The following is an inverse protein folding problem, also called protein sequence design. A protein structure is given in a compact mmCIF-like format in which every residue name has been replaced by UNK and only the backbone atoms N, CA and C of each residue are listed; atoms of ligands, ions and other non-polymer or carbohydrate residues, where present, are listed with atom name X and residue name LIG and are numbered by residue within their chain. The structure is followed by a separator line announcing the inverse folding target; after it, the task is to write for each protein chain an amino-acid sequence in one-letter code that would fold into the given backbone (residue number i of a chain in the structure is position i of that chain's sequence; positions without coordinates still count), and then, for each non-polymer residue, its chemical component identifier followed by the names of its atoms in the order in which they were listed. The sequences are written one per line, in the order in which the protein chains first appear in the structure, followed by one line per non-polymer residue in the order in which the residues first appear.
data_IF_610965387396
#
_entry.id   IF_610965387396
#
_cell.length_a   1.000
_cell.length_b   1.000
_cell.length_c   1.000
_cell.angle_alpha   90.00
_cell.angle_beta   90.00
_cell.angle_gamma   90.00
#
_symmetry.space_group_name_H-M   'P 1'
#
loop_
_entity.id
_entity.type
_entity.pdbx_description
1 polymer ?
#
# COMPACT_ATOMS: atom_id res chain seq x y z
N UNK A 1 35.28 66.15 -2.29
CA UNK A 1 35.84 64.74 -2.44
C UNK A 1 35.47 64.17 -1.47
N UNK A 2 35.11 64.58 -0.13
CA UNK A 2 35.07 64.16 1.30
C UNK A 2 33.72 63.16 0.93
N UNK A 3 32.66 63.91 0.63
CA UNK A 3 31.28 63.75 0.32
C UNK A 3 30.95 62.71 0.01
N UNK A 4 31.57 62.68 -1.94
CA UNK A 4 30.93 61.80 -3.10
C UNK A 4 31.04 60.56 -2.14
N UNK A 5 32.28 60.05 -1.15
CA UNK A 5 33.26 58.93 -1.28
C UNK A 5 32.29 57.96 -0.52
N UNK A 6 31.42 58.73 0.70
CA UNK A 6 30.88 58.54 1.79
C UNK A 6 29.33 58.26 1.15
N UNK A 7 28.49 58.95 0.04
CA UNK A 7 27.67 58.53 -0.59
C UNK A 7 27.68 56.97 -1.43
N UNK A 8 29.01 57.36 -2.00
CA UNK A 8 29.37 55.83 -3.11
C UNK A 8 29.45 54.40 -2.18
N UNK A 9 30.03 54.40 -1.19
CA UNK A 9 30.09 53.24 0.14
C UNK A 9 28.87 53.00 0.33
N UNK A 10 27.75 53.78 0.89
CA UNK A 10 25.97 54.08 1.08
C UNK A 10 25.55 53.02 0.06
N UNK A 11 25.28 53.60 -1.35
CA UNK A 11 24.36 53.04 -2.24
C UNK A 11 25.56 51.19 -2.42
N UNK A 12 26.35 51.24 -2.21
CA UNK A 12 26.99 49.86 -2.22
C UNK A 12 26.61 48.82 -1.77
N UNK A 13 26.63 49.36 -0.49
CA UNK A 13 26.29 48.42 1.04
C UNK A 13 24.47 47.89 0.48
N UNK A 14 23.91 49.02 0.32
CA UNK A 14 22.66 48.68 0.01
C UNK A 14 22.08 48.08 -1.37
N UNK A 15 23.13 47.70 -2.28
CA UNK A 15 22.94 47.06 -3.21
C UNK A 15 23.42 45.79 -3.26
N UNK A 16 24.21 45.68 -2.26
CA UNK A 16 25.15 44.27 -1.52
C UNK A 16 23.66 43.20 -1.04
N UNK A 17 23.13 44.31 -0.43
CA UNK A 17 22.12 44.26 0.65
C UNK A 17 20.72 43.19 -0.12
N UNK A 18 20.52 44.05 -1.25
CA UNK A 18 19.49 43.96 -1.97
C UNK A 18 19.89 42.46 -2.52
N UNK A 19 20.90 42.35 -3.77
CA UNK A 19 21.16 40.93 -3.80
C UNK A 19 21.31 40.15 -2.29
N UNK A 20 21.52 39.91 -1.81
CA UNK A 20 21.38 39.31 -0.56
C UNK A 20 19.85 38.89 -0.59
N UNK A 21 18.95 39.31 -0.19
CA UNK A 21 17.65 39.44 -0.14
C UNK A 21 17.16 38.51 -0.83
N UNK A 22 17.39 39.05 -2.29
CA UNK A 22 16.31 38.49 -3.57
C UNK A 22 17.14 37.07 -3.53
N UNK A 23 18.67 36.90 -3.26
CA UNK A 23 19.00 35.28 -3.28
C UNK A 23 18.26 34.61 -2.37
N UNK A 24 18.34 34.73 -0.65
CA UNK A 24 17.72 34.73 0.36
C UNK A 24 16.40 33.96 -0.05
N UNK A 25 15.59 34.86 -0.59
CA UNK A 25 14.56 34.95 -1.08
C UNK A 25 13.86 33.82 -2.25
N UNK A 26 14.74 33.84 -2.90
CA UNK A 26 14.51 32.29 -4.17
C UNK A 26 15.18 31.32 -3.55
N UNK A 27 15.88 31.11 -2.29
CA UNK A 27 16.55 30.12 -1.59
C UNK A 27 15.32 29.36 -0.81
N UNK A 28 14.86 30.52 -0.25
CA UNK A 28 13.16 30.32 0.41
C UNK A 28 11.90 30.02 -0.10
N UNK A 29 11.60 30.33 -1.47
CA UNK A 29 11.00 29.57 -2.49
C UNK A 29 11.39 28.41 -3.18
N UNK A 30 12.54 28.00 -3.50
CA UNK A 30 12.54 27.17 -3.90
C UNK A 30 12.41 25.98 -2.54
N UNK A 31 12.67 26.18 -1.25
CA UNK A 31 12.66 25.36 -0.40
C UNK A 31 11.17 24.79 0.21
N UNK A 32 10.36 26.12 0.21
CA UNK A 32 9.26 26.07 0.64
C UNK A 32 8.21 25.07 -0.51
N UNK A 33 8.88 25.14 -1.78
CA UNK A 33 7.91 24.61 -3.03
C UNK A 33 8.32 23.08 -2.64
N UNK A 34 9.61 22.95 -2.75
CA UNK A 34 10.29 21.34 -2.58
C UNK A 34 9.79 20.46 -1.22
N UNK A 35 9.25 21.51 -0.39
CA UNK A 35 8.41 20.91 1.10
C UNK A 35 6.87 20.31 0.67
N UNK A 36 6.28 21.22 0.00
CA UNK A 36 5.00 21.39 -0.22
C UNK A 36 4.71 20.49 -1.45
N UNK A 37 5.50 20.16 -2.04
CA UNK A 37 5.41 19.50 -3.58
C UNK A 37 5.75 17.44 -2.58
N UNK A 38 6.59 17.55 -1.77
CA UNK A 38 6.77 16.28 -0.84
C UNK A 38 5.23 16.18 0.00
N UNK A 39 4.80 17.23 0.82
CA UNK A 39 3.64 16.80 1.53
C UNK A 39 2.23 16.82 0.66
N UNK A 40 2.29 17.36 -0.39
CA UNK A 40 1.38 17.05 -1.50
C UNK A 40 1.20 15.38 -1.75
N UNK A 41 2.68 14.61 -2.11
CA UNK A 41 2.67 13.76 -2.84
C UNK A 41 2.06 12.34 -1.36
N UNK A 42 2.62 13.09 -0.15
CA UNK A 42 2.02 12.25 1.18
C UNK A 42 0.40 12.11 1.44
N UNK A 43 -0.39 13.48 0.73
CA UNK A 43 -1.58 13.72 1.22
C UNK A 43 -2.58 13.01 0.21
N UNK A 44 -1.35 13.21 -1.37
CA UNK A 44 -2.33 12.30 -2.11
C UNK A 44 -2.41 10.82 -2.74
N UNK A 45 -1.23 10.16 -1.80
CA UNK A 45 -1.03 8.80 -2.52
C UNK A 45 -0.30 8.30 -0.48
N UNK A 46 -1.58 7.95 0.32
CA UNK A 46 -1.35 6.87 1.45
C UNK A 46 0.02 6.41 1.24
N UNK A 47 0.76 6.05 2.16
CA UNK A 47 2.08 5.05 2.16
C UNK A 47 0.90 3.43 2.19
N UNK A 48 0.83 2.94 1.23
CA UNK A 48 0.05 1.86 1.10
C UNK A 48 1.69 0.88 1.81
N UNK A 49 1.25 0.01 3.14
CA UNK A 49 2.21 -1.06 3.10
C UNK A 49 2.14 -2.26 1.60
N UNK A 50 2.89 -2.51 1.07
CA UNK A 50 3.11 -3.40 -0.20
C UNK A 50 2.57 -4.65 0.34
N UNK A 51 1.70 -5.29 -0.20
CA UNK A 51 0.96 -6.36 -0.26
C UNK A 51 1.91 -7.71 -0.43
N UNK A 52 2.02 -8.60 0.56
CA UNK A 52 2.81 -9.44 0.69
C UNK A 52 2.85 -10.50 -0.61
N UNK A 53 4.26 -10.37 -0.96
CA UNK A 53 4.16 -11.30 -2.10
C UNK A 53 4.42 -12.95 -2.58
N UNK A 54 5.11 -13.19 -0.68
CA UNK A 54 5.05 -14.37 -0.38
C UNK A 54 4.72 -14.80 0.53
N UNK A 55 4.85 -16.13 1.06
CA UNK A 55 4.26 -16.84 2.08
C UNK A 55 4.91 -16.73 3.71
N UNK A 56 6.17 -16.14 2.80
CA UNK A 56 7.11 -15.81 4.60
C UNK A 56 7.10 -13.94 4.78
N UNK A 57 6.56 -13.20 4.04
CA UNK A 57 6.40 -11.83 3.76
C UNK A 57 4.92 -12.24 4.74
N UNK A 58 3.90 -13.17 4.17
CA UNK A 58 2.46 -13.12 5.04
C UNK A 58 2.76 -13.38 6.43
N UNK A 59 3.26 -14.21 6.38
CA UNK A 59 3.23 -14.77 8.11
C UNK A 59 4.08 -13.68 9.02
N UNK A 60 4.73 -12.83 8.23
CA UNK A 60 4.97 -11.75 9.09
C UNK A 60 4.50 -10.19 9.07
N UNK A 61 3.62 -10.29 8.33
CA UNK A 61 2.73 -9.05 8.20
C UNK A 61 1.67 -9.28 9.30
N UNK A 62 0.67 -7.92 9.23
CA UNK A 62 -0.28 -7.85 10.30
C UNK A 62 -1.41 -8.45 9.87
N UNK A 63 -1.64 -8.91 8.61
CA UNK A 63 -2.71 -9.50 7.77
C UNK A 63 -3.19 -10.52 8.52
N UNK A 64 -4.88 -10.51 8.68
CA UNK A 64 -5.57 -11.84 9.14
C UNK A 64 -5.68 -12.06 8.30
N UNK A 65 -5.43 -14.07 8.20
CA UNK A 65 -5.90 -14.83 7.25
C UNK A 65 -6.93 -15.55 7.57
N UNK A 66 -7.65 -16.04 6.27
CA UNK A 66 -8.61 -16.93 6.60
C UNK A 66 -8.36 -18.37 5.40
N UNK A 67 -9.14 -19.21 5.48
CA UNK A 67 -9.27 -20.52 5.03
C UNK A 67 -10.82 -20.64 4.47
N UNK A 68 -10.99 -20.91 3.27
CA UNK A 68 -12.37 -21.39 2.69
C UNK A 68 -12.81 -22.77 2.96
N UNK A 69 -12.07 -23.38 2.83
CA UNK A 69 -12.07 -25.10 2.78
C UNK A 69 -11.46 -25.75 4.38
N UNK A 70 -12.00 -26.35 5.14
CA UNK A 70 -11.27 -27.22 5.83
C UNK A 70 -11.14 -28.76 4.96
N UNK A 71 -10.09 -29.19 5.50
CA UNK A 71 -10.16 -30.73 4.67
C UNK A 71 -9.85 -30.56 3.51
N UNK A 72 -9.35 -29.77 2.59
CA UNK A 72 -9.08 -29.65 1.58
C UNK A 72 -7.56 -30.11 1.05
N UNK A 73 -6.62 -30.31 0.11
CA UNK A 73 -5.50 -30.63 0.02
C UNK A 73 -4.81 -29.38 0.49
N UNK A 74 -5.33 -28.28 0.43
CA UNK A 74 -4.49 -26.61 0.63
C UNK A 74 -4.76 -26.93 1.72
N UNK A 75 -5.65 -27.30 3.06
CA UNK A 75 -5.57 -27.32 4.37
C UNK A 75 -4.39 -28.57 4.70
N UNK A 76 -4.46 -29.52 4.08
CA UNK A 76 -3.26 -30.31 4.90
C UNK A 76 -2.17 -30.15 4.32
N UNK A 77 -2.01 -29.63 3.18
CA UNK A 77 -0.59 -28.99 2.88
C UNK A 77 0.21 -28.00 3.75
N UNK A 78 -1.06 -27.20 4.36
CA UNK A 78 -0.73 -26.63 6.16
C UNK A 78 -0.73 -26.88 6.82
N UNK A 79 -1.24 -28.10 7.20
CA UNK A 79 -1.14 -29.13 8.17
C UNK A 79 0.47 -29.87 8.36
N UNK A 80 0.55 -30.15 6.96
CA UNK A 80 1.45 -31.51 7.40
C UNK A 80 3.25 -30.69 6.82
N UNK A 81 3.24 -28.89 6.60
CA UNK A 81 4.38 -28.15 5.89
C UNK A 81 5.27 -28.18 7.29
N UNK A 82 6.98 -28.57 6.92
CA UNK A 82 7.61 -28.30 7.75
C UNK A 82 7.98 -26.44 7.99
N UNK A 83 7.83 -26.03 7.08
CA UNK A 83 8.15 -24.07 7.20
C UNK A 83 7.86 -23.58 8.79
N UNK A 84 8.24 -22.61 8.96
CA UNK A 84 7.65 -22.23 10.33
C UNK A 84 6.94 -21.08 9.68
N UNK A 85 7.07 -20.71 8.85
CA UNK A 85 5.99 -19.72 8.16
C UNK A 85 4.51 -19.84 8.27
N UNK A 86 4.68 -21.10 7.34
CA UNK A 86 3.22 -21.88 7.15
C UNK A 86 2.23 -22.16 8.38
N UNK A 87 3.53 -22.85 9.15
CA UNK A 87 2.74 -23.28 10.60
C UNK A 87 2.27 -21.98 11.59
N UNK A 88 2.99 -20.97 11.07
CA UNK A 88 2.54 -19.27 11.47
C UNK A 88 1.41 -18.84 11.23
N UNK A 89 1.24 -18.90 9.83
CA UNK A 89 -0.04 -18.62 9.48
C UNK A 89 -1.09 -19.42 9.92
N UNK A 90 -0.94 -21.00 9.73
CA UNK A 90 -1.87 -22.33 10.26
C UNK A 90 -2.64 -21.92 11.64
N UNK A 91 -1.58 -21.06 12.76
CA UNK A 91 -1.74 -20.95 13.73
C UNK A 91 -3.06 -19.41 13.61
N UNK A 92 -2.66 -18.70 12.72
CA UNK A 92 -3.39 -17.67 13.45
C UNK A 92 -4.50 -17.35 12.13
N UNK A 93 -4.88 -18.60 11.03
CA UNK A 93 -5.73 -18.57 10.88
C UNK A 93 -7.32 -19.20 10.76
N UNK A 94 -8.12 -18.27 10.62
CA UNK A 94 -9.52 -18.38 10.69
C UNK A 94 -9.90 -19.28 9.76
N UNK A 95 -11.63 -19.93 10.08
CA UNK A 95 -11.90 -20.97 9.04
C UNK A 95 -13.19 -20.42 8.82
N UNK A 96 -13.59 -20.37 8.20
CA UNK A 96 -14.81 -19.53 7.13
C UNK A 96 -15.25 -20.34 6.13
N UNK A 97 -16.68 -20.65 6.90
CA UNK A 97 -17.40 -21.87 5.60
C UNK A 97 -18.05 -20.97 4.71
N UNK A 98 -18.81 -20.05 4.69
CA UNK A 98 -19.54 -19.19 3.52
C UNK A 98 -18.04 -18.19 2.76
N UNK A 99 -17.99 -19.19 1.42
CA UNK A 99 -17.51 -18.73 0.07
C UNK A 99 -17.75 -16.69 0.12
N UNK A 100 -18.93 -16.58 0.16
CA UNK A 100 -18.68 -14.85 -0.07
C UNK A 100 -18.13 -13.92 0.86
N UNK A 101 -18.72 -14.47 2.58
CA UNK A 101 -18.12 -13.57 3.86
C UNK A 101 -16.99 -13.55 3.86
N UNK A 102 -16.17 -14.68 3.38
CA UNK A 102 -14.92 -14.73 3.55
C UNK A 102 -14.07 -13.33 1.94
N UNK A 103 -14.46 -13.30 1.16
CA UNK A 103 -14.16 -12.43 -0.13
C UNK A 103 -14.53 -11.11 0.47
N UNK A 104 -15.99 -10.61 0.80
CA UNK A 104 -16.47 -9.55 1.79
C UNK A 104 -15.06 -9.23 2.03
N UNK A 105 -15.25 -9.88 3.07
CA UNK A 105 -13.83 -9.72 4.36
C UNK A 105 -12.73 -9.06 4.18
N UNK A 106 -12.18 -10.12 2.42
CA UNK A 106 -11.14 -9.34 2.32
C UNK A 106 -11.23 -8.13 1.68
N UNK A 107 -12.05 -7.57 1.21
CA UNK A 107 -12.69 -6.40 0.43
C UNK A 107 -12.48 -5.09 1.69
N UNK A 108 -13.25 -5.46 2.39
CA UNK A 108 -13.61 -4.38 3.68
C UNK A 108 -12.48 -4.16 4.90
N UNK A 109 -11.52 -5.39 4.87
CA UNK A 109 -10.77 -5.52 6.27
C UNK A 109 -9.23 -5.59 5.67
N UNK A 110 -8.42 -5.60 6.49
CA UNK A 110 -7.13 -6.00 6.53
C UNK A 110 -6.87 -7.61 6.58
N UNK A 111 -7.19 -8.31 5.64
CA UNK A 111 -7.76 -9.68 5.71
C UNK A 111 -7.36 -10.29 4.17
N UNK A 112 -6.32 -11.38 4.17
CA UNK A 112 -6.01 -12.50 3.47
C UNK A 112 -7.04 -13.57 3.31
N UNK A 113 -7.43 -13.86 2.07
CA UNK A 113 -8.33 -15.05 1.80
C UNK A 113 -7.63 -16.14 1.32
N UNK A 114 -6.86 -17.38 1.87
CA UNK A 114 -6.48 -18.51 0.88
C UNK A 114 -7.44 -19.69 0.03
N UNK A 115 -7.53 -19.37 -1.03
CA UNK A 115 -7.98 -20.16 -1.88
C UNK A 115 -7.73 -20.65 -3.03
N UNK A 116 -8.26 -21.86 -3.47
CA UNK A 116 -7.81 -22.23 -5.00
C UNK A 116 -8.01 -21.13 -6.12
N UNK A 117 -7.06 -21.11 -6.90
CA UNK A 117 -6.96 -20.36 -7.81
C UNK A 117 -8.48 -20.65 -8.78
N UNK A 118 -9.04 -21.51 -8.94
CA UNK A 118 -9.90 -21.39 -10.19
C UNK A 118 -11.19 -20.85 -9.36
N UNK A 119 -11.50 -21.42 -7.94
CA UNK A 119 -12.51 -21.20 -7.06
C UNK A 119 -12.67 -19.59 -7.26
N UNK A 120 -11.32 -18.73 -7.00
CA UNK A 120 -11.60 -17.65 -7.18
C UNK A 120 -11.62 -16.74 -8.40
N UNK A 121 -11.16 -17.50 -9.36
CA UNK A 121 -11.48 -16.94 -10.82
C UNK A 121 -13.06 -17.22 -11.28
N UNK A 122 -13.51 -17.99 -10.91
CA UNK A 122 -15.50 -18.62 -10.44
C UNK A 122 -15.88 -17.42 -10.09
N UNK A 123 -15.08 -16.86 -8.88
CA UNK A 123 -16.25 -16.07 -7.60
C UNK A 123 -15.88 -15.00 -8.25
N UNK A 124 -15.24 -14.60 -9.13
CA UNK A 124 -14.75 -13.20 -9.17
C UNK A 124 -16.20 -12.80 -10.53
N UNK A 125 -15.56 -13.95 -11.67
CA UNK A 125 -16.87 -13.80 -12.80
C UNK A 125 -18.27 -13.88 -12.37
N UNK A 126 -18.14 -14.09 -11.37
CA UNK A 126 -19.90 -14.31 -11.02
C UNK A 126 -20.48 -13.30 -10.09
N UNK A 127 -19.89 -12.77 -9.23
CA UNK A 127 -20.30 -11.86 -8.30
C UNK A 127 -19.34 -10.26 -8.11
N UNK A 128 -18.19 -10.67 -8.46
CA UNK A 128 -16.69 -9.72 -7.64
C UNK A 128 -16.21 -8.99 -8.95
N UNK A 129 -16.54 -8.98 -9.91
CA UNK A 129 -16.25 -8.30 -11.70
C UNK A 129 -17.50 -7.02 -11.91
N UNK A 130 -16.58 -6.12 -11.91
CA UNK A 130 -17.33 -4.54 -12.26
C UNK A 130 -17.60 -5.25 -13.91
N UNK A 131 -18.58 -4.27 -14.55
CA UNK A 131 -18.82 -4.47 -16.19
C UNK A 131 -17.81 -4.47 -16.97
N UNK A 132 -16.72 -3.96 -16.45
CA UNK A 132 -15.63 -4.52 -17.11
C UNK A 132 -14.64 -5.64 -17.02
N UNK A 133 -14.87 -6.72 -16.05
CA UNK A 133 -14.71 -7.78 -15.90
C UNK A 133 -13.05 -7.38 -14.71
N UNK A 134 -13.02 -6.30 -14.03
CA UNK A 134 -12.44 -5.89 -13.19
C UNK A 134 -12.57 -6.17 -11.59
N UNK A 135 -11.74 -6.84 -10.65
CA UNK A 135 -11.80 -7.04 -9.22
C UNK A 135 -11.33 -6.26 -8.50
N UNK A 136 -11.63 -5.62 -7.48
CA UNK A 136 -10.87 -4.81 -6.10
C UNK A 136 -9.67 -5.94 -5.45
N UNK A 137 -9.78 -7.33 -5.90
CA UNK A 137 -9.15 -8.27 -5.16
C UNK A 137 -8.01 -8.53 -6.39
N UNK A 138 -6.93 -8.91 -5.60
CA UNK A 138 -5.88 -9.68 -6.25
C UNK A 138 -4.87 -10.54 -5.58
N UNK A 139 -4.65 -11.47 -6.80
CA UNK A 139 -3.96 -12.74 -6.51
C UNK A 139 -2.29 -12.84 -6.67
N UNK A 140 -1.86 -12.92 -5.22
CA UNK A 140 -0.83 -13.07 -5.14
C UNK A 140 0.30 -13.75 -6.53
N UNK A 141 1.33 -13.47 -6.51
CA UNK A 141 2.37 -13.88 -7.97
C UNK A 141 2.59 -15.62 -7.31
N UNK A 142 2.95 -15.95 -5.81
CA UNK A 142 3.23 -16.94 -5.27
C UNK A 142 2.38 -17.84 -5.04
N UNK A 143 2.31 -19.53 -5.46
CA UNK A 143 1.48 -20.30 -5.62
C UNK A 143 1.89 -21.47 -4.57
N UNK A 144 1.76 -21.57 -3.82
CA UNK A 144 1.69 -23.55 -3.43
C UNK A 144 0.63 -24.98 -3.66
N UNK A 145 1.03 -25.17 -4.94
CA UNK A 145 0.08 -26.46 -5.24
C UNK A 145 -1.47 -25.77 -5.99
N UNK A 146 -1.64 -24.74 -6.42
CA UNK A 146 -2.83 -24.10 -6.82
C UNK A 146 -3.48 -23.55 -5.83
N UNK A 147 -2.92 -23.72 -4.33
CA UNK A 147 -3.59 -22.21 -3.30
C UNK A 147 -2.52 -20.99 -3.57
N UNK A 148 -3.13 -19.90 -3.77
CA UNK A 148 -3.19 -18.77 -3.49
C UNK A 148 -4.04 -17.89 -2.63
N UNK A 149 -3.13 -17.01 -2.31
CA UNK A 149 -4.22 -15.96 -1.46
C UNK A 149 -4.07 -14.49 -2.30
N UNK A 150 -5.26 -14.28 -1.92
CA UNK A 150 -6.52 -12.97 -2.67
C UNK A 150 -6.33 -12.12 -0.90
N UNK A 151 -6.05 -11.06 -1.65
CA UNK A 151 -6.17 -9.88 -0.08
C UNK A 151 -6.39 -8.76 -1.50
N UNK A 152 -6.90 -7.48 -1.00
CA UNK A 152 -6.88 -6.60 -1.34
C UNK A 152 -5.47 -5.79 -0.82
N UNK A 153 -4.72 -5.28 -2.37
CA UNK A 153 -3.25 -5.28 -2.07
C UNK A 153 -3.67 -3.39 -2.58
N UNK A 154 -5.11 -2.88 -2.54
CA UNK A 154 -4.91 -1.36 -1.67
C UNK A 154 -5.32 -0.82 -0.45
N UNK A 155 -5.43 -1.59 0.13
CA UNK A 155 -5.58 -0.48 1.90
C UNK A 155 -7.16 -0.22 1.66
N UNK A 156 -7.83 -0.32 0.81
CA UNK A 156 -8.80 0.10 0.44
C UNK A 156 -9.64 0.26 0.73
N UNK A 157 -9.95 1.26 1.89
CA UNK A 157 -10.93 2.02 2.07
C UNK A 157 -11.22 2.92 1.14
N UNK A 158 -11.80 2.07 0.06
CA UNK A 158 -12.73 2.56 -0.94
C UNK A 158 -13.75 2.83 -0.14
N UNK A 159 -13.43 5.17 -0.30
CA UNK A 159 -14.68 6.04 -0.43
C UNK A 159 -15.55 5.55 -1.48
N UNK A 160 -16.62 4.41 -0.57
CA UNK A 160 -18.13 4.29 -1.90
C UNK A 160 -18.55 6.04 -1.83
N UNK A 161 -18.37 6.49 -3.11
CA UNK A 161 -18.73 7.55 -3.84
C UNK A 161 -20.35 7.10 -3.19
N UNK A 162 -21.25 7.89 -2.78
CA UNK A 162 -22.97 7.34 -2.81
C UNK A 162 -23.47 7.81 -3.96
#
# INVERSE_FOLDING_TARGET
LLWDRKSNGLTGLVLAFRVFTSFWLLFVIVISTAYTSKLFGFLAFPIHESAPQTFEELADSNYEVGLRYIGGAGYNSFLTSESPALRKIFRTMELIKDPLAVFERALNSIFCCISYELQYQYSVQQNLSDVYGSSALNLAPASLSHVRWVGDTQGGHFWRAD
#
